data_IF_452684291778
#
_entry.id   IF_452684291778
#
_cell.length_a   1.000
_cell.length_b   1.000
_cell.length_c   1.000
_cell.angle_alpha   90.00
_cell.angle_beta   90.00
_cell.angle_gamma   90.00
#
_symmetry.space_group_name_H-M   'P 1'
#
loop_
_entity.id
_entity.type
_entity.pdbx_description
1 polymer ?
#
# COMPACT_ATOMS: atom_id res chain seq x y z
N UNK A 1 39.90 3.34 -3.96
CA UNK A 1 38.44 3.70 -4.46
C UNK A 1 37.53 3.65 -2.50
N UNK A 2 37.12 4.62 -1.70
CA UNK A 2 36.62 4.89 -1.16
C UNK A 2 35.31 4.31 -1.00
N UNK A 3 34.54 3.40 -0.62
CA UNK A 3 33.69 2.46 -0.21
C UNK A 3 32.86 3.61 0.74
N UNK A 4 31.94 4.43 0.37
CA UNK A 4 31.20 5.75 1.52
C UNK A 4 30.04 4.19 1.62
N UNK A 5 30.43 3.86 2.99
CA UNK A 5 29.42 3.43 3.59
C UNK A 5 28.62 4.52 4.02
N UNK A 6 27.57 4.26 3.73
CA UNK A 6 26.32 5.57 3.96
C UNK A 6 26.00 5.32 4.89
N UNK A 7 26.15 5.48 6.90
CA UNK A 7 25.54 4.59 7.57
C UNK A 7 23.67 4.91 7.55
N UNK A 8 23.53 3.35 6.62
CA UNK A 8 21.81 3.40 7.33
C UNK A 8 21.89 3.71 8.49
N UNK A 9 21.45 5.00 9.39
CA UNK A 9 20.87 5.34 10.70
C UNK A 9 19.97 4.83 11.06
N UNK A 10 19.51 4.29 12.12
CA UNK A 10 18.32 3.65 13.31
C UNK A 10 17.28 4.27 12.14
N UNK A 11 16.98 3.23 11.20
CA UNK A 11 15.69 4.55 10.24
C UNK A 11 13.92 4.39 12.35
N UNK A 12 14.27 5.36 12.36
CA UNK A 12 12.97 5.85 13.30
C UNK A 12 11.68 5.40 12.85
N UNK A 13 10.93 4.63 12.84
CA UNK A 13 9.32 4.17 12.95
C UNK A 13 8.77 5.32 12.83
N UNK A 14 7.75 5.61 11.94
CA UNK A 14 6.79 6.26 12.21
C UNK A 14 5.47 6.18 13.17
N UNK A 15 4.71 7.38 13.77
CA UNK A 15 4.15 7.04 14.98
C UNK A 15 2.74 6.30 13.88
N UNK A 16 1.91 5.18 14.20
CA UNK A 16 0.35 4.85 14.03
C UNK A 16 -0.81 5.74 14.39
N UNK A 17 -1.79 5.78 13.72
CA UNK A 17 -1.94 5.70 12.23
C UNK A 17 -0.73 7.01 11.70
N UNK A 18 -0.27 6.78 10.38
CA UNK A 18 -0.13 8.08 9.66
C UNK A 18 -1.12 8.56 9.11
N UNK A 19 -1.54 10.34 9.39
CA UNK A 19 -2.89 10.73 9.25
C UNK A 19 -2.13 11.96 8.38
N UNK A 20 -0.55 12.29 7.90
CA UNK A 20 0.05 13.13 7.34
C UNK A 20 1.14 12.69 6.71
N UNK A 21 1.61 12.67 5.63
CA UNK A 21 3.09 12.15 4.69
C UNK A 21 4.27 13.94 4.84
N UNK A 22 3.69 14.57 4.91
CA UNK A 22 4.04 16.12 5.17
C UNK A 22 4.67 16.18 7.11
N UNK A 23 4.55 15.54 7.74
CA UNK A 23 4.76 15.87 9.24
C UNK A 23 5.83 14.74 9.59
N UNK A 24 6.48 13.86 8.59
CA UNK A 24 7.34 12.53 8.76
C UNK A 24 8.67 13.31 9.07
N UNK A 25 9.24 12.86 9.84
CA UNK A 25 10.97 13.41 10.17
C UNK A 25 11.52 12.44 9.09
N UNK A 26 12.96 13.22 8.39
CA UNK A 26 13.87 12.80 7.51
C UNK A 26 13.87 10.83 7.64
N UNK A 27 13.91 10.57 9.04
CA UNK A 27 14.35 9.34 9.55
C UNK A 27 13.24 8.10 9.54
N UNK A 28 11.81 8.83 9.45
CA UNK A 28 10.35 8.08 9.56
C UNK A 28 10.31 7.94 7.89
N UNK A 29 10.45 8.49 7.13
CA UNK A 29 10.49 9.08 5.56
C UNK A 29 11.00 7.68 5.18
N UNK A 30 12.52 7.38 5.29
CA UNK A 30 13.52 6.64 5.22
C UNK A 30 13.23 5.40 5.45
N UNK A 31 12.36 5.31 6.67
CA UNK A 31 11.59 3.86 6.81
C UNK A 31 10.72 3.31 6.21
N UNK A 32 9.48 4.58 5.78
CA UNK A 32 8.54 4.34 5.13
C UNK A 32 8.82 4.21 3.45
N UNK A 33 10.08 4.67 3.24
CA UNK A 33 10.65 4.28 1.63
C UNK A 33 11.07 2.86 1.42
N UNK A 34 11.99 2.46 2.49
CA UNK A 34 12.41 1.51 2.68
C UNK A 34 11.45 -0.20 2.84
N UNK A 35 10.26 0.01 4.08
CA UNK A 35 9.41 -0.57 3.79
C UNK A 35 8.69 -0.90 2.77
N UNK A 36 8.04 0.23 1.84
CA UNK A 36 7.32 -0.26 0.49
C UNK A 36 8.73 -0.43 -0.19
N UNK A 37 9.68 -0.51 -0.84
CA UNK A 37 10.53 -0.29 -1.48
C UNK A 37 10.50 -2.33 -1.61
N UNK A 38 10.92 -2.93 -0.35
CA UNK A 38 10.92 -4.04 0.06
C UNK A 38 9.69 -4.77 -0.05
N UNK A 39 8.10 -4.17 -0.19
CA UNK A 39 7.11 -4.95 -0.41
C UNK A 39 7.03 -4.84 -2.19
N UNK A 40 7.73 -3.75 -2.65
CA UNK A 40 6.81 -4.00 -4.42
C UNK A 40 8.12 -4.59 -5.15
N UNK A 41 9.15 -5.00 -4.52
CA UNK A 41 10.30 -5.29 -5.02
C UNK A 41 10.77 -6.94 -4.44
N UNK A 42 10.38 -7.58 -3.42
CA UNK A 42 9.90 -8.28 -2.62
C UNK A 42 9.62 -9.96 -3.44
N UNK A 43 10.41 -10.54 -3.70
CA UNK A 43 10.14 -11.79 -4.37
C UNK A 43 9.83 -12.47 -2.88
N UNK A 44 8.51 -12.80 -3.05
CA UNK A 44 7.84 -13.56 -1.42
C UNK A 44 7.92 -14.49 -1.72
N UNK A 45 9.30 -15.76 -2.13
CA UNK A 45 9.31 -17.32 -2.55
C UNK A 45 8.58 -17.93 -1.22
N UNK A 46 8.07 -17.68 0.08
CA UNK A 46 8.05 -18.29 1.11
C UNK A 46 6.47 -18.60 1.17
N UNK A 47 5.12 -17.98 0.67
CA UNK A 47 4.36 -18.78 0.73
C UNK A 47 3.62 -18.42 -0.23
N UNK A 48 2.87 -19.24 -0.61
CA UNK A 48 1.41 -18.93 -2.34
C UNK A 48 0.85 -17.74 -2.20
N UNK A 49 1.09 -16.55 -2.80
CA UNK A 49 0.12 -15.51 -2.86
C UNK A 49 -0.25 -15.68 -4.30
N UNK A 50 -1.85 -15.95 -4.16
CA UNK A 50 -2.54 -15.52 -5.23
C UNK A 50 -1.76 -14.33 -6.10
N UNK A 51 -1.86 -14.74 -7.40
CA UNK A 51 -1.09 -13.77 -8.25
C UNK A 51 -1.67 -12.18 -8.22
N UNK A 52 -3.49 -12.46 -8.73
CA UNK A 52 -3.63 -11.19 -8.65
C UNK A 52 -3.42 -10.29 -7.10
N UNK A 53 -3.43 -10.87 -5.95
CA UNK A 53 -3.21 -10.56 -4.79
C UNK A 53 -1.54 -9.98 -4.50
N UNK A 54 -0.42 -10.58 -5.30
CA UNK A 54 0.93 -10.24 -4.87
C UNK A 54 0.90 -9.09 -5.99
N UNK A 55 0.49 -8.90 -7.44
CA UNK A 55 0.18 -7.76 -8.40
C UNK A 55 -0.01 -6.79 -7.52
N UNK A 56 -1.49 -7.02 -7.07
CA UNK A 56 -1.79 -5.38 -6.15
C UNK A 56 -1.01 -4.86 -5.09
N UNK A 57 -0.47 -5.98 -4.28
CA UNK A 57 0.45 -5.29 -3.06
C UNK A 57 2.13 -5.04 -3.93
N UNK A 58 2.48 -5.36 -4.97
CA UNK A 58 3.60 -4.64 -5.71
C UNK A 58 3.20 -3.48 -6.16
N UNK A 59 2.36 -3.02 -6.96
CA UNK A 59 2.09 -2.09 -7.47
C UNK A 59 1.81 -1.17 -6.98
N UNK A 60 0.67 -1.08 -5.77
CA UNK A 60 0.65 0.00 -4.66
C UNK A 60 1.60 0.00 -3.29
N UNK A 61 2.54 -0.62 -3.61
CA UNK A 61 3.68 -0.17 -2.52
C UNK A 61 4.70 0.61 -3.72
N UNK A 62 4.78 0.19 -4.73
CA UNK A 62 5.42 1.33 -6.03
C UNK A 62 4.74 2.49 -5.91
N UNK A 63 3.62 2.82 -6.14
CA UNK A 63 3.36 3.77 -6.07
C UNK A 63 3.01 5.05 -4.95
N UNK A 64 2.94 4.04 -4.38
CA UNK A 64 3.07 5.12 -2.68
C UNK A 64 4.85 5.16 -2.56
N UNK A 65 5.52 4.86 -3.21
CA UNK A 65 7.06 4.91 -2.83
C UNK A 65 7.38 5.91 -3.57
N UNK A 66 6.74 6.12 -4.75
CA UNK A 66 6.67 6.82 -5.80
C UNK A 66 6.45 8.52 -5.49
N UNK A 67 5.25 8.30 -5.12
CA UNK A 67 4.22 9.59 -4.29
C UNK A 67 4.82 10.24 -2.94
N UNK A 68 5.89 9.19 -2.28
CA UNK A 68 6.57 9.75 -1.29
C UNK A 68 7.77 10.00 -1.80
N UNK A 69 8.39 9.21 -2.89
CA UNK A 69 9.48 10.47 -3.35
C UNK A 69 9.64 11.50 -4.08
N UNK A 70 7.98 11.95 -4.45
CA UNK A 70 7.68 13.05 -4.94
C UNK A 70 7.22 13.79 -4.36
N UNK A 71 6.71 13.71 -2.71
CA UNK A 71 6.25 14.58 -1.80
C UNK A 71 4.43 15.06 -2.20
N UNK A 72 4.43 14.14 -2.97
CA UNK A 72 2.44 14.41 -3.61
C UNK A 72 2.03 13.90 -2.37
N UNK A 73 1.08 14.51 -2.15
CA UNK A 73 0.17 14.43 -1.37
C UNK A 73 -0.77 12.87 -0.84
N UNK A 74 -1.07 12.23 -0.01
CA UNK A 74 -1.91 10.67 -0.60
C UNK A 74 -3.30 11.16 0.12
N UNK A 75 -4.08 10.01 -0.99
CA UNK A 75 -5.24 10.19 -0.57
C UNK A 75 -5.61 9.03 0.47
N UNK A 76 -7.22 9.57 1.29
CA UNK A 76 -7.40 8.82 1.94
C UNK A 76 -7.30 7.22 2.43
N UNK A 77 -8.06 6.44 0.80
CA UNK A 77 -7.29 5.19 0.52
C UNK A 77 -6.04 5.09 0.25
N UNK A 78 -5.04 5.54 0.66
CA UNK A 78 -3.79 5.29 0.63
C UNK A 78 -3.06 5.71 1.39
N UNK A 79 -3.51 6.31 2.58
CA UNK A 79 -3.01 6.24 3.79
C UNK A 79 -3.37 5.54 4.32
N UNK A 80 -5.02 4.84 4.02
CA UNK A 80 -5.61 3.27 4.61
C UNK A 80 -4.81 2.52 4.68
N UNK A 81 -4.27 1.89 3.19
CA UNK A 81 -3.33 1.11 2.82
C UNK A 81 -2.22 1.22 3.11
N UNK A 82 -1.96 2.35 3.45
CA UNK A 82 -0.23 2.86 3.78
C UNK A 82 -0.12 2.20 5.69
N UNK A 83 -1.09 2.40 6.11
CA UNK A 83 -0.79 2.16 7.85
C UNK A 83 -1.37 0.44 7.88
N UNK A 84 -2.15 -0.21 7.22
CA UNK A 84 -2.09 -1.69 6.74
C UNK A 84 -0.53 -2.42 6.83
N UNK A 85 -0.07 -1.98 5.42
CA UNK A 85 1.00 -2.31 5.34
C UNK A 85 2.12 -2.12 6.79
N UNK A 86 1.94 -0.94 7.07
CA UNK A 86 2.96 -0.45 8.25
C UNK A 86 2.08 -1.38 9.98
N UNK A 87 0.99 -1.93 9.98
CA UNK A 87 1.13 -2.45 10.88
C UNK A 87 1.00 -4.16 10.81
N UNK A 88 0.86 -4.13 9.61
CA UNK A 88 1.53 -5.97 8.96
C UNK A 88 2.76 -6.34 8.85
N UNK A 89 3.59 -5.54 8.75
CA UNK A 89 4.82 -5.34 9.34
C UNK A 89 5.27 -5.87 10.56
N UNK A 90 4.35 -5.57 11.58
CA UNK A 90 4.56 -6.27 12.82
C UNK A 90 3.87 -6.93 13.64
N UNK A 91 3.40 -7.76 12.75
CA UNK A 91 2.38 -8.90 13.20
C UNK A 91 2.97 -9.75 12.60
N UNK A 92 2.67 -11.21 13.08
CA UNK A 92 3.14 -12.59 12.63
C UNK A 92 2.14 -13.03 11.18
N UNK A 93 2.77 -13.67 10.68
CA UNK A 93 2.42 -13.69 9.05
C UNK A 93 0.67 -14.49 9.02
N UNK A 94 -0.40 -15.24 10.24
CA UNK A 94 -1.11 -15.68 10.49
C UNK A 94 -1.97 -14.52 11.18
N UNK A 95 -1.05 -12.94 11.41
CA UNK A 95 -2.28 -12.40 11.46
C UNK A 95 -2.56 -11.22 10.96
N UNK A 96 -1.59 -11.39 10.21
CA UNK A 96 -1.37 -10.24 9.00
C UNK A 96 -3.30 -10.29 8.67
N UNK A 97 -3.51 -8.63 8.47
CA UNK A 97 -4.29 -8.15 8.00
C UNK A 97 -4.42 -8.38 6.53
N UNK A 98 -5.73 -8.57 5.72
CA UNK A 98 -5.72 -8.09 4.11
C UNK A 98 -5.61 -6.29 3.94
N UNK A 99 -4.80 -5.84 3.17
CA UNK A 99 -4.37 -4.56 2.92
C UNK A 99 -6.16 -4.50 2.54
N UNK A 100 -7.14 -4.41 1.83
CA UNK A 100 -8.37 -4.47 1.57
C UNK A 100 -8.82 -5.22 0.54
N UNK A 101 -11.04 -5.32 0.16
CA UNK A 101 -10.64 -5.49 -0.95
C UNK A 101 -10.74 -4.93 -2.36
N UNK A 102 -9.88 -5.73 -3.81
CA UNK A 102 -9.70 -5.02 -4.67
C UNK A 102 -10.16 -5.47 -6.05
N UNK A 103 -9.99 -4.68 -7.26
CA UNK A 103 -10.02 -4.87 -8.24
C UNK A 103 -9.23 -4.27 -8.99
N UNK A 104 -8.24 -4.72 -9.85
CA UNK A 104 -7.43 -3.63 -10.65
C UNK A 104 -7.73 -3.47 -11.56
N UNK A 105 -7.48 -2.41 -12.11
CA UNK A 105 -8.37 -1.91 -13.45
C UNK A 105 -7.87 -2.61 -15.01
N UNK A 106 -6.63 -3.33 -14.88
CA UNK A 106 -6.48 -4.21 -15.74
C UNK A 106 -7.38 -5.53 -16.06
N UNK A 107 -7.86 -5.52 -15.20
CA UNK A 107 -9.36 -6.49 -15.38
C UNK A 107 -10.56 -6.09 -15.41
N UNK A 108 -10.45 -4.57 -14.92
CA UNK A 108 -12.09 -3.76 -15.47
C UNK A 108 -11.83 -3.79 -16.96
N UNK A 109 -10.90 -3.07 -17.39
CA UNK A 109 -10.51 -3.23 -18.92
C UNK A 109 -11.31 -3.98 -19.57
N UNK A 110 -10.90 -5.67 -19.61
CA UNK A 110 -11.02 -6.60 -19.82
C UNK A 110 -12.98 -6.75 -19.93
N UNK A 111 -13.46 -6.30 -19.14
CA UNK A 111 -15.01 -6.55 -19.03
C UNK A 111 -15.59 -5.58 -20.54
N UNK A 112 -16.58 -6.03 -21.15
CA UNK A 112 -17.73 -5.22 -22.09
C UNK A 112 -18.29 -4.42 -21.37
N UNK A 113 -18.58 -4.30 -20.08
CA UNK A 113 -19.37 -3.28 -19.73
C UNK A 113 -18.64 -2.68 -18.35
N UNK A 114 -17.46 -2.23 -18.63
CA UNK A 114 -16.65 -1.70 -17.58
C UNK A 114 -17.16 -0.35 -16.85
N UNK A 115 -17.82 0.25 -17.55
CA UNK A 115 -18.79 1.75 -16.66
C UNK A 115 -19.56 1.05 -16.35
N UNK A 116 -20.90 0.26 -15.80
CA UNK A 116 -21.61 -0.10 -15.24
C UNK A 116 -20.94 -1.07 -14.16
N UNK A 117 -19.98 -2.12 -14.27
CA UNK A 117 -19.02 -2.55 -13.13
C UNK A 117 -18.32 -1.18 -12.13
N UNK A 118 -17.70 -0.16 -12.90
CA UNK A 118 -17.51 0.90 -11.84
C UNK A 118 -18.32 1.73 -10.94
N UNK A 119 -19.49 1.76 -11.61
CA UNK A 119 -20.24 2.08 -11.19
C UNK A 119 -20.86 1.84 -9.80
N UNK A 120 -21.31 0.14 -9.98
CA UNK A 120 -21.13 -1.12 -8.75
C UNK A 120 -20.50 -0.68 -8.11
N UNK A 121 -18.74 -0.57 -7.96
CA UNK A 121 -17.86 -0.59 -7.46
C UNK A 121 -18.17 0.78 -6.58
N UNK A 122 -17.70 1.81 -7.01
CA UNK A 122 -18.17 2.77 -6.26
C UNK A 122 -19.78 2.95 -5.29
N UNK A 123 -20.63 2.37 -5.84
CA UNK A 123 -21.66 2.46 -4.65
C UNK A 123 -21.89 1.00 -3.65
N UNK A 124 -20.66 0.31 -3.80
CA UNK A 124 -20.64 -0.59 -2.66
C UNK A 124 -18.57 -0.16 -2.28
N UNK A 125 -18.59 0.84 -2.36
CA UNK A 125 -17.80 1.70 -1.30
C UNK A 125 -16.33 1.40 -1.90
N UNK A 126 -16.17 0.82 -2.88
CA UNK A 126 -14.76 1.07 -3.33
C UNK A 126 -14.25 2.38 -3.68
N UNK A 127 -12.75 2.77 -3.61
CA UNK A 127 -12.17 4.08 -3.74
C UNK A 127 -11.14 3.75 -5.16
N UNK A 128 -10.93 4.61 -5.69
CA UNK A 128 -10.17 4.35 -6.89
C UNK A 128 -8.82 4.59 -6.47
N UNK A 129 -7.43 3.91 -6.73
CA UNK A 129 -5.76 4.25 -6.68
C UNK A 129 -5.89 4.35 -7.77
N UNK A 130 -5.40 5.38 -8.31
CA UNK A 130 -4.60 6.21 -9.37
C UNK A 130 -3.93 4.93 -10.15
N UNK A 131 -4.18 4.55 -11.46
CA UNK A 131 -3.13 3.52 -12.22
C UNK A 131 -3.53 2.63 -12.01
N UNK A 132 -4.18 2.01 -11.07
CA UNK A 132 -3.81 0.68 -9.78
C UNK A 132 -5.46 -0.54 -10.01
N UNK A 133 -6.01 0.31 -9.10
CA UNK A 133 -7.29 -0.82 -8.44
C UNK A 133 -8.05 0.41 -8.02
N UNK A 134 -9.59 -0.14 -7.96
CA UNK A 134 -10.56 0.40 -7.31
C UNK A 134 -10.46 -0.61 -5.31
N UNK A 135 -10.31 -0.30 -4.45
CA UNK A 135 -9.88 -0.38 -3.10
C UNK A 135 -10.77 -0.42 -2.36
N UNK A 136 -11.31 -0.98 -1.39
CA UNK A 136 -12.00 -0.96 -0.50
C UNK A 136 -11.52 -1.39 1.18
N UNK A 137 -10.88 -0.95 2.04
CA UNK A 137 -10.30 -1.04 3.31
C UNK A 137 -11.52 -1.50 4.07
N UNK A 138 -11.41 -2.84 4.58
CA UNK A 138 -12.26 -3.74 5.89
C UNK A 138 -11.72 -2.53 6.80
N UNK A 139 -12.41 -2.02 7.34
CA UNK A 139 -12.36 -0.97 8.37
C UNK A 139 -13.43 -2.20 9.51
N UNK A 140 -12.75 -2.99 9.88
CA UNK A 140 -12.54 -3.46 11.59
C UNK A 140 -13.63 -2.86 12.23
N UNK A 141 -13.42 -1.51 12.20
CA UNK A 141 -14.64 -0.71 12.96
C UNK A 141 -16.05 -0.71 12.84
N UNK A 142 -16.31 -1.82 12.51
CA UNK A 142 -17.59 -2.55 13.04
C UNK A 142 -17.56 -2.87 14.27
N UNK A 143 -17.05 -2.59 15.43
CA UNK A 143 -17.93 -2.91 17.34
C UNK A 143 -19.01 -2.63 16.81
N UNK A 144 -19.50 -3.57 16.66
CA UNK A 144 -21.38 -4.09 17.56
C UNK A 144 -20.99 -4.47 18.97
#
# INVERSE_FOLDING_TARGET
MNRIKVPFGRKKKPKLPVVDISALSSMEFDHLLYVLNELATGYRDAHPMPYDIRTFHQLIAFHLANKLTKQHTFSNIELGILNVILENRHLPIEERKKLGDFVLLDEIDKKNNSNEFITKLIENGFQLVENIAYVRINNNNQCN
#
